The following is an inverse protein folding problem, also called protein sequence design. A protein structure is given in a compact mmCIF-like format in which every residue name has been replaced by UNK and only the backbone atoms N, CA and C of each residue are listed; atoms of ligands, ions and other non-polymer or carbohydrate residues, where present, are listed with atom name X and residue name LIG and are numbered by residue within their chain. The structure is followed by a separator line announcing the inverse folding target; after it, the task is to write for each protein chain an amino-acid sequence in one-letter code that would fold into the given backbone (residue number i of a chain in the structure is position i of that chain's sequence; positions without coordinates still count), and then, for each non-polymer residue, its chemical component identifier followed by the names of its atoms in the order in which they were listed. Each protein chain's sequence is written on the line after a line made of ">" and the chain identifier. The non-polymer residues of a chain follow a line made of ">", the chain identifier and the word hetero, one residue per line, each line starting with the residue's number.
data_IF_127679116413
#
_entry.id   IF_127679116413
#
_cell.length_a   1.000
_cell.length_b   1.000
_cell.length_c   1.000
_cell.angle_alpha   90.00
_cell.angle_beta   90.00
_cell.angle_gamma   90.00
#
_symmetry.space_group_name_H-M   'P 1'
#
loop_
_entity.id
_entity.type
_entity.pdbx_description
1 polymer ?
#
# COMPACT_ATOMS: atom_id res chain seq x y z
N UNK A 1 -10.21 2.58 10.95
CA UNK A 1 -10.27 1.29 11.18
C UNK A 1 -10.02 0.89 9.87
N UNK A 2 -9.80 1.27 8.40
CA UNK A 2 -8.65 0.92 7.25
C UNK A 2 -8.27 2.26 6.85
N UNK A 3 -8.62 2.94 6.91
CA UNK A 3 -8.00 4.43 6.47
C UNK A 3 -6.86 5.19 7.55
N UNK A 4 -6.85 4.63 8.33
CA UNK A 4 -5.68 4.84 9.55
C UNK A 4 -4.35 4.22 9.47
N UNK A 5 -4.49 3.68 8.76
CA UNK A 5 -3.16 2.71 8.22
C UNK A 5 -2.87 3.32 6.60
N UNK A 6 -3.56 3.76 6.26
CA UNK A 6 -3.02 3.92 4.47
C UNK A 6 -3.27 5.51 4.32
N UNK A 7 -4.07 6.41 5.06
CA UNK A 7 -3.41 7.71 5.01
C UNK A 7 -2.71 8.62 6.31
N UNK A 8 -2.89 7.99 7.39
CA UNK A 8 -2.62 8.54 8.66
C UNK A 8 -2.10 7.59 9.66
N UNK A 9 -1.07 6.51 8.93
CA UNK A 9 -0.34 5.51 10.03
C UNK A 9 0.66 6.12 11.00
N UNK A 10 1.09 6.94 10.37
CA UNK A 10 2.18 8.11 11.75
C UNK A 10 1.24 8.67 12.65
N UNK A 11 0.22 9.13 12.60
CA UNK A 11 -0.82 9.29 14.04
C UNK A 11 -1.47 8.41 14.46
N UNK A 12 -1.34 7.43 14.18
CA UNK A 12 -2.26 5.75 14.69
C UNK A 12 -1.32 5.52 15.88
N UNK A 13 -2.63 5.16 16.62
CA UNK A 13 -2.15 4.37 18.18
C UNK A 13 -1.99 2.62 17.76
N UNK A 14 -3.03 2.63 16.67
CA UNK A 14 -2.88 1.07 15.59
C UNK A 14 -1.73 0.14 15.62
N UNK A 15 -0.28 1.07 15.58
CA UNK A 15 0.75 0.56 15.03
C UNK A 15 1.70 0.52 16.14
N UNK A 16 2.52 0.08 16.27
CA UNK A 16 4.20 0.34 16.85
C UNK A 16 4.91 0.88 16.24
N UNK A 17 6.33 1.81 16.95
CA UNK A 17 7.07 2.46 16.11
C UNK A 17 8.00 1.83 15.19
N UNK A 18 8.22 0.49 15.26
CA UNK A 18 8.88 -0.91 14.40
C UNK A 18 7.89 -0.22 13.06
N UNK A 19 6.79 -0.89 13.19
CA UNK A 19 5.63 -1.00 12.32
C UNK A 19 5.76 0.26 11.39
N UNK A 20 5.15 1.08 12.06
CA UNK A 20 5.36 2.70 11.42
C UNK A 20 6.33 2.97 10.42
N UNK A 21 7.91 2.76 10.94
CA UNK A 21 9.14 2.55 10.23
C UNK A 21 9.67 2.12 9.35
N UNK A 22 8.73 0.75 8.68
CA UNK A 22 8.78 -0.24 8.40
C UNK A 22 7.68 0.32 6.71
N UNK A 23 6.64 0.96 7.06
CA UNK A 23 5.74 2.01 6.72
C UNK A 23 6.20 2.82 5.92
N UNK A 24 6.76 3.95 6.65
CA UNK A 24 7.75 4.72 6.03
C UNK A 24 8.90 4.60 4.85
N UNK A 25 9.80 3.58 5.60
CA UNK A 25 10.83 2.56 4.58
C UNK A 25 9.95 2.29 2.73
N UNK A 26 8.56 1.84 3.27
CA UNK A 26 8.03 1.51 1.77
C UNK A 26 7.42 2.59 1.35
N UNK A 27 7.20 3.67 1.88
CA UNK A 27 6.77 4.46 1.18
C UNK A 27 7.62 5.80 0.97
N UNK A 28 8.96 5.54 1.28
CA UNK A 28 10.30 6.27 0.93
C UNK A 28 10.63 5.29 -0.40
N UNK A 29 10.90 4.17 -0.16
CA UNK A 29 10.98 3.30 -1.55
C UNK A 29 10.55 3.60 -2.53
N UNK A 30 9.32 4.22 -2.58
CA UNK A 30 8.17 3.95 -3.44
C UNK A 30 7.82 5.25 -4.19
N UNK A 31 8.49 6.54 -3.24
CA UNK A 31 8.23 7.71 -3.50
C UNK A 31 9.66 8.76 -3.93
N UNK A 32 10.44 8.29 -3.26
CA UNK A 32 11.96 9.37 -2.71
C UNK A 32 13.25 8.12 -2.17
N UNK A 33 13.36 7.68 -2.89
CA UNK A 33 13.85 6.50 -2.46
C UNK A 33 15.63 7.15 -2.01
N UNK A 34 15.62 8.43 -2.72
CA UNK A 34 17.03 9.56 -2.12
C UNK A 34 17.20 9.66 -0.76
N UNK A 35 16.29 9.80 0.02
CA UNK A 35 15.96 10.12 1.26
C UNK A 35 16.05 8.89 1.87
N UNK A 36 16.25 7.66 1.43
CA UNK A 36 17.16 6.76 2.29
C UNK A 36 18.68 6.38 2.54
N UNK A 37 18.78 7.81 3.49
CA UNK A 37 20.31 7.42 4.02
C UNK A 37 20.70 6.52 4.85
N UNK A 38 22.11 7.33 5.16
CA UNK A 38 22.62 6.34 6.32
C UNK A 38 22.00 7.11 7.68
N UNK A 39 21.44 8.12 7.99
CA UNK A 39 20.23 8.57 8.98
C UNK A 39 19.24 7.70 9.20
N UNK A 40 18.39 7.78 8.10
CA UNK A 40 17.47 6.19 8.39
C UNK A 40 17.86 4.94 8.43
N UNK A 41 19.07 4.81 7.78
CA UNK A 41 19.10 3.33 8.40
C UNK A 41 19.53 2.88 9.69
N UNK A 42 20.31 4.58 10.52
CA UNK A 42 20.41 4.21 11.92
C UNK A 42 18.98 3.86 12.75
N UNK A 43 17.92 5.29 12.14
CA UNK A 43 16.85 4.65 12.76
C UNK A 43 16.09 2.94 12.81
N UNK A 44 16.50 2.67 11.35
CA UNK A 44 15.72 1.07 11.34
C UNK A 44 16.30 0.27 13.02
N UNK A 45 18.22 0.54 12.85
CA UNK A 45 18.56 -0.50 13.55
C UNK A 45 17.89 -0.44 15.35
N UNK A 46 17.48 0.69 14.96
CA UNK A 46 16.64 0.79 16.88
C UNK A 46 15.69 -0.10 17.26
N UNK A 47 15.33 -0.84 15.78
CA UNK A 47 13.93 -1.72 16.19
C UNK A 47 14.12 -2.71 15.22
N UNK A 48 14.73 -2.94 13.94
CA UNK A 48 15.44 -3.81 13.51
C UNK A 48 16.51 -4.53 13.69
N UNK A 49 17.18 -5.58 13.42
CA UNK A 49 18.48 -5.94 12.92
C UNK A 49 18.65 -5.97 11.85
N UNK A 50 20.12 -6.33 11.56
CA UNK A 50 20.85 -6.22 10.01
C UNK A 50 19.99 -6.75 8.91
N UNK A 51 19.99 -8.07 9.11
CA UNK A 51 19.09 -9.03 8.59
C UNK A 51 17.65 -9.10 7.94
N UNK A 52 16.98 -8.82 9.42
CA UNK A 52 15.59 -8.01 9.32
C UNK A 52 15.36 -6.90 8.37
N UNK A 53 16.60 -5.70 8.07
CA UNK A 53 16.30 -4.50 7.42
C UNK A 53 16.53 -5.20 6.00
N UNK A 54 17.83 -5.64 5.63
CA UNK A 54 17.36 -6.87 4.59
C UNK A 54 17.07 -7.53 3.96
N UNK A 55 15.71 -7.94 4.70
CA UNK A 55 14.59 -9.04 4.28
C UNK A 55 13.31 -8.70 3.94
N UNK A 56 13.40 -6.77 4.68
CA UNK A 56 12.55 -5.98 5.02
C UNK A 56 12.49 -4.98 3.41
N UNK A 57 13.77 -4.52 2.98
CA UNK A 57 14.17 -4.07 1.82
C UNK A 57 13.92 -4.96 0.72
N UNK A 58 13.96 -6.83 0.55
CA UNK A 58 13.82 -7.05 -0.60
C UNK A 58 12.72 -7.34 -0.80
N UNK A 59 11.64 -7.55 0.67
CA UNK A 59 10.32 -7.52 0.37
C UNK A 59 9.43 -6.64 -0.25
N UNK A 60 9.72 -4.99 0.43
CA UNK A 60 9.34 -3.73 -0.57
C UNK A 60 9.73 -3.58 -1.77
N UNK A 61 11.07 -4.16 -2.13
CA UNK A 61 11.47 -3.84 -3.39
C UNK A 61 10.29 -4.74 -4.63
N UNK A 62 10.51 -6.01 -4.08
CA UNK A 62 10.18 -6.65 -4.52
C UNK A 62 8.62 -6.34 -5.48
N UNK A 63 7.87 -6.38 -4.20
CA UNK A 63 6.51 -5.93 -4.46
C UNK A 63 5.96 -4.83 -5.40
N UNK A 64 7.13 -3.46 -5.29
CA UNK A 64 7.47 -2.87 -6.29
C UNK A 64 7.32 -2.86 -6.98
N UNK A 65 8.51 -3.58 -7.46
CA UNK A 65 8.75 -4.16 -8.97
C UNK A 65 7.94 -4.58 -9.69
N UNK A 66 7.03 -5.75 -8.81
CA UNK A 66 6.09 -6.48 -9.61
C UNK A 66 4.76 -5.81 -10.04
N UNK A 67 4.23 -4.36 -9.12
CA UNK A 67 3.50 -3.73 -9.29
C UNK A 67 3.71 -2.85 -10.54
N UNK A 68 4.80 -2.34 -10.63
CA UNK A 68 5.58 -1.71 -11.94
C UNK A 68 4.98 -2.87 -12.95
N UNK A 69 5.21 -3.81 -12.99
CA UNK A 69 5.73 -4.55 -14.22
C UNK A 69 3.79 -5.42 -14.32
N UNK A 70 3.30 -5.55 -13.38
CA UNK A 70 1.92 -5.74 -13.80
C UNK A 70 1.05 -4.84 -14.80
N UNK A 71 1.23 -3.41 -13.99
CA UNK A 71 1.32 -2.22 -14.31
C UNK A 71 1.26 -2.44 -16.47
N UNK A 72 2.53 -2.47 -16.65
CA UNK A 72 2.88 -2.95 -17.91
C UNK A 72 2.12 -3.91 -18.82
N UNK A 73 1.53 -4.91 -17.53
CA UNK A 73 0.12 -6.23 -18.46
C UNK A 73 -0.60 -5.67 -18.49
N UNK A 74 -0.83 -4.33 -17.81
CA UNK A 74 -2.98 -4.10 -18.11
C UNK A 74 -3.39 -4.84 -17.12
N UNK A 75 -3.05 -5.60 -15.86
CA UNK A 75 -3.14 -6.71 -14.97
C UNK A 75 -4.50 -5.61 -14.21
N UNK A 76 -5.51 -5.59 -14.56
CA UNK A 76 -6.50 -4.74 -13.52
C UNK A 76 -6.78 -5.82 -12.20
N UNK A 77 -7.41 -5.08 -11.38
CA UNK A 77 -7.88 -5.92 -10.06
C UNK A 77 -9.34 -6.75 -10.65
N UNK A 78 -9.19 -8.02 -10.58
CA UNK A 78 -10.28 -8.78 -10.64
C UNK A 78 -11.71 -8.63 -10.62
N UNK A 79 -11.57 -7.88 -9.03
CA UNK A 79 -12.96 -7.44 -8.43
C UNK A 79 -13.45 -5.98 -8.76
N UNK A 80 -14.40 -5.85 -8.67
CA UNK A 80 -15.12 -4.39 -8.39
C UNK A 80 -14.41 -3.85 -6.95
N UNK A 81 -14.64 -2.67 -6.91
CA UNK A 81 -14.45 -1.88 -5.66
C UNK A 81 -15.12 -2.69 -4.17
N UNK A 82 -16.24 -2.93 -4.69
CA UNK A 82 -17.02 -3.58 -3.19
C UNK A 82 -17.15 -5.35 -3.50
N UNK A 83 -15.97 -5.91 -3.80
CA UNK A 83 -15.49 -7.27 -3.90
C UNK A 83 -16.30 -8.32 -5.12
N UNK A 84 -17.41 -7.66 -5.70
CA UNK A 84 -17.49 -8.91 -6.65
C UNK A 84 -16.54 -9.48 -7.96
N UNK A 85 -16.12 -10.41 -8.28
CA UNK A 85 -15.70 -10.85 -9.46
C UNK A 85 -16.05 -10.29 -10.89
N UNK A 86 -15.50 -9.54 -11.68
CA UNK A 86 -15.35 -9.03 -12.62
C UNK A 86 -14.08 -9.57 -13.92
N UNK A 87 -15.13 -9.22 -15.18
CA UNK A 87 -13.82 -9.79 -16.52
C UNK A 87 -12.99 -8.64 -16.49
N UNK A 88 -11.88 -9.02 -17.29
CA UNK A 88 -10.70 -7.73 -17.67
C UNK A 88 -11.69 -6.67 -18.20
N UNK A 89 -12.51 -7.08 -19.25
CA UNK A 89 -12.85 -5.62 -19.90
C UNK A 89 -13.87 -4.91 -18.96
N UNK A 90 -14.44 -5.58 -18.22
CA UNK A 90 -15.37 -4.75 -16.87
C UNK A 90 -14.15 -4.17 -15.91
N UNK A 91 -13.36 -4.71 -15.75
CA UNK A 91 -12.26 -4.53 -15.07
C UNK A 91 -11.42 -2.80 -15.96
N UNK A 92 -11.40 -3.18 -16.82
CA UNK A 92 -10.69 -1.56 -17.53
C UNK A 92 -11.28 -0.50 -17.43
N UNK A 93 -12.79 -1.36 -17.54
CA UNK A 93 -14.02 0.25 -17.69
C UNK A 93 -13.86 0.89 -16.76
N UNK A 94 -13.64 0.23 -15.61
CA UNK A 94 -14.01 0.82 -14.21
C UNK A 94 -12.65 1.74 -13.47
N UNK A 95 -11.40 0.82 -13.58
CA UNK A 95 -10.09 1.48 -13.19
C UNK A 95 -9.83 2.28 -14.19
N UNK A 96 -10.25 2.27 -15.51
CA UNK A 96 -9.43 3.11 -16.54
C UNK A 96 -8.17 3.00 -17.01
N UNK A 97 -7.17 3.49 -17.75
CA UNK A 97 -6.10 3.41 -18.81
C UNK A 97 -4.79 3.08 -17.39
N UNK A 98 -5.19 4.00 -16.55
CA UNK A 98 -4.71 4.14 -15.21
C UNK A 98 -4.95 3.96 -13.97
N UNK A 99 -4.75 2.60 -12.92
CA UNK A 99 -5.37 2.34 -12.10
C UNK A 99 -5.17 2.91 -11.22
N UNK A 100 -6.32 3.91 -10.35
CA UNK A 100 -6.27 5.15 -9.46
C UNK A 100 -6.70 4.23 -8.08
N UNK A 101 -6.40 4.13 -6.77
CA UNK A 101 -7.67 3.67 -5.94
C UNK A 101 -8.45 4.47 -5.87
N UNK A 102 -9.65 3.71 -5.55
CA UNK A 102 -10.83 4.29 -5.45
C UNK A 102 -11.51 4.30 -4.30
N UNK A 103 -10.42 4.07 -3.54
CA UNK A 103 -10.86 4.27 -2.02
C UNK A 103 -10.80 5.21 -1.30
N UNK A 104 -11.90 6.58 -2.14
CA UNK A 104 -12.17 8.01 -1.88
C UNK A 104 -13.46 7.96 -1.11
N UNK A 105 -13.79 7.25 -0.25
CA UNK A 105 -15.06 7.44 0.52
C UNK A 105 -16.05 5.92 0.76
N UNK A 106 -16.83 5.82 1.65
CA UNK A 106 -16.89 4.83 2.19
C UNK A 106 -17.76 3.30 1.38
N UNK A 107 -16.98 2.08 1.22
CA UNK A 107 -17.63 1.35 0.20
C UNK A 107 -19.57 1.16 0.67
N UNK A 108 -19.93 1.13 -0.65
CA UNK A 108 -21.36 1.38 -0.57
C UNK A 108 -22.60 0.50 0.49
N UNK A 109 -21.34 -1.02 1.25
CA UNK A 109 -21.63 -1.38 1.90
C UNK A 109 -21.92 -0.84 3.18
N UNK A 110 -21.17 0.18 3.35
CA UNK A 110 -21.37 0.41 4.97
C UNK A 110 -22.40 1.53 5.22
N UNK A 111 -22.47 2.45 3.96
CA UNK A 111 -23.60 3.40 4.09
C UNK A 111 -25.00 2.42 3.89
N UNK A 112 -25.29 1.44 3.35
CA UNK A 112 -26.52 0.56 2.84
C UNK A 112 -26.45 -0.06 4.74
N UNK A 113 -25.63 -0.83 5.63
CA UNK A 113 -25.79 -0.93 6.80
C UNK A 113 -26.25 0.33 7.79
N UNK A 114 -25.76 1.28 7.57
CA UNK A 114 -26.24 2.71 8.60
C UNK A 114 -27.57 3.07 8.01
N UNK A 115 -28.30 2.30 7.29
CA UNK A 115 -29.68 2.52 6.74
C UNK A 115 -30.69 1.97 7.52
N UNK A 116 -30.30 0.86 8.10
CA UNK A 116 -30.94 -0.24 8.47
C UNK A 116 -30.91 0.16 10.54
#
# INVERSE_FOLDING_TARGET
>A
MIDDGIDNYGASDNFTEAEKLALRYSELMAEEPEKIDNAFYDELKKVYSTEEIVELGAFIGFNIGYHTFFGTLDFYPMFTPDGDLVSQEESKRIYGDKPTSHIKGLTVREADQAAE
#
